data_IF_139033937367
#
_entry.id   IF_139033937367
#
_cell.length_a   1.000
_cell.length_b   1.000
_cell.length_c   1.000
_cell.angle_alpha   90.00
_cell.angle_beta   90.00
_cell.angle_gamma   90.00
#
_symmetry.space_group_name_H-M   'P 1'
#
loop_
_entity.id
_entity.type
_entity.pdbx_description
1 polymer ?
#
# COMPACT_ATOMS: atom_id res chain seq x y z
N UNK A 1 -4.32 -38.37 -15.97
CA UNK A 1 -4.71 -37.91 -14.54
C UNK A 1 -3.69 -37.15 -14.27
N UNK A 2 -3.50 -35.70 -14.22
CA UNK A 2 -3.17 -34.86 -13.83
C UNK A 2 -2.10 -34.31 -13.85
N UNK A 3 -1.06 -34.60 -15.08
CA UNK A 3 0.48 -33.68 -14.95
C UNK A 3 1.02 -32.00 -15.22
N UNK A 4 -0.48 -31.52 -14.58
CA UNK A 4 -0.71 -29.89 -15.01
C UNK A 4 -1.02 -29.20 -13.93
N UNK A 5 0.33 -29.94 -12.59
CA UNK A 5 -0.17 -29.16 -11.24
C UNK A 5 0.96 -27.79 -10.89
N UNK A 6 2.34 -28.24 -11.85
CA UNK A 6 3.05 -27.60 -11.40
C UNK A 6 3.83 -26.58 -12.62
N UNK A 7 2.97 -25.53 -13.32
CA UNK A 7 3.40 -24.67 -13.78
C UNK A 7 3.31 -23.52 -12.53
N UNK A 8 4.41 -23.62 -12.34
CA UNK A 8 4.89 -22.49 -11.24
C UNK A 8 5.25 -21.32 -12.65
N UNK A 9 4.79 -20.32 -11.81
CA UNK A 9 4.66 -18.93 -13.02
C UNK A 9 5.86 -18.68 -12.86
N UNK A 10 6.87 -18.89 -14.05
CA UNK A 10 8.50 -18.64 -14.16
C UNK A 10 8.29 -17.03 -13.80
N UNK A 11 9.04 -16.49 -13.07
CA UNK A 11 8.94 -14.80 -12.82
C UNK A 11 9.36 -14.41 -13.83
N UNK A 12 8.68 -13.70 -14.48
CA UNK A 12 8.78 -13.28 -15.62
C UNK A 12 9.81 -11.93 -15.81
N UNK A 13 10.68 -11.43 -15.98
CA UNK A 13 11.71 -10.20 -15.61
C UNK A 13 10.62 -8.99 -16.07
N UNK A 14 9.74 -9.00 -16.79
CA UNK A 14 8.65 -7.56 -16.86
C UNK A 14 7.66 -8.05 -15.56
N UNK A 15 7.36 -9.38 -15.49
CA UNK A 15 6.43 -9.12 -14.22
C UNK A 15 6.78 -8.92 -12.61
N UNK A 16 8.46 -9.15 -12.31
CA UNK A 16 9.18 -8.27 -11.93
C UNK A 16 9.50 -6.97 -11.88
N UNK A 17 9.52 -6.14 -12.69
CA UNK A 17 9.65 -4.89 -13.02
C UNK A 17 8.36 -4.17 -12.97
N UNK A 18 7.68 -4.76 -13.04
CA UNK A 18 6.21 -4.12 -12.64
C UNK A 18 5.89 -4.13 -11.37
N UNK A 19 6.40 -5.38 -11.06
CA UNK A 19 5.77 -5.13 -9.40
C UNK A 19 6.92 -4.38 -8.76
N UNK A 20 7.85 -4.24 -9.35
CA UNK A 20 8.84 -3.02 -8.45
C UNK A 20 8.33 -2.21 -8.83
N UNK A 21 7.56 -1.48 -9.48
CA UNK A 21 7.13 0.13 -10.13
C UNK A 21 5.83 0.21 -9.25
N UNK A 22 5.40 -0.86 -8.66
CA UNK A 22 3.71 -0.21 -7.91
C UNK A 22 4.23 -0.53 -6.72
N UNK A 23 5.35 -1.11 -6.34
CA UNK A 23 5.88 -1.50 -5.09
C UNK A 23 6.59 0.27 -4.52
N UNK A 24 7.69 0.75 -5.37
CA UNK A 24 8.55 2.11 -5.18
C UNK A 24 7.36 2.84 -5.38
N UNK A 25 6.23 2.83 -6.08
CA UNK A 25 5.21 3.96 -6.02
C UNK A 25 4.59 4.38 -4.62
N UNK A 26 4.29 3.38 -4.32
CA UNK A 26 3.86 2.91 -3.20
C UNK A 26 4.16 3.46 -1.52
N UNK A 27 5.83 3.06 -1.43
CA UNK A 27 6.39 3.05 -0.66
C UNK A 27 7.19 4.85 -0.71
N UNK A 28 7.51 5.02 -1.93
CA UNK A 28 8.20 6.49 -2.83
C UNK A 28 7.11 7.64 -1.95
N UNK A 29 5.71 6.99 -2.01
CA UNK A 29 4.62 8.29 -1.48
C UNK A 29 4.40 8.40 -0.16
N UNK A 30 4.57 7.26 0.96
CA UNK A 30 4.07 7.09 2.06
C UNK A 30 4.87 7.87 3.28
N UNK A 31 6.31 7.77 2.69
CA UNK A 31 7.39 8.70 3.74
C UNK A 31 6.79 9.96 4.21
N UNK A 32 6.50 10.74 2.89
CA UNK A 32 5.98 11.94 2.35
C UNK A 32 5.26 12.75 4.02
N UNK A 33 3.96 11.83 3.97
CA UNK A 33 2.81 11.79 4.98
C UNK A 33 3.29 11.30 6.62
N UNK A 34 4.07 10.40 6.42
CA UNK A 34 4.49 9.95 7.77
C UNK A 34 5.52 10.39 8.20
N UNK A 35 6.46 11.27 7.52
CA UNK A 35 7.05 12.18 8.34
C UNK A 35 6.71 13.34 8.85
N UNK A 36 6.03 13.63 7.90
CA UNK A 36 4.85 15.29 8.01
C UNK A 36 4.07 14.50 9.55
N UNK A 37 3.62 13.37 9.86
CA UNK A 37 2.91 12.98 11.46
C UNK A 37 4.26 12.59 12.22
N UNK A 38 5.17 12.45 12.12
CA UNK A 38 6.13 12.27 13.23
C UNK A 38 6.76 13.99 13.50
N UNK A 39 7.31 14.83 12.44
CA UNK A 39 7.23 15.83 13.29
C UNK A 39 6.27 16.92 13.57
N UNK A 40 5.27 16.86 12.73
CA UNK A 40 4.18 17.39 13.55
C UNK A 40 4.17 19.19 13.62
N UNK A 41 4.51 19.54 15.02
CA UNK A 41 4.54 20.79 15.44
C UNK A 41 5.85 20.80 16.08
N UNK A 42 6.77 19.55 16.46
CA UNK A 42 8.13 19.91 16.93
C UNK A 42 9.44 20.38 15.92
N UNK A 43 9.91 21.50 16.48
CA UNK A 43 11.55 21.80 15.75
C UNK A 43 12.25 20.53 15.29
N UNK A 44 12.54 20.80 14.17
CA UNK A 44 13.36 19.56 13.41
C UNK A 44 14.36 19.81 13.87
N UNK A 45 14.92 18.48 14.47
CA UNK A 45 16.14 17.98 15.36
C UNK A 45 16.78 16.90 14.52
N UNK A 46 18.17 17.20 14.40
CA UNK A 46 19.00 15.89 13.68
C UNK A 46 18.18 14.61 14.46
N UNK A 47 17.75 14.30 15.93
CA UNK A 47 17.80 13.34 16.82
C UNK A 47 16.42 13.02 15.93
N UNK A 48 15.47 13.88 15.82
CA UNK A 48 13.74 13.61 15.78
C UNK A 48 13.75 12.90 14.07
N UNK A 49 14.74 13.83 13.40
CA UNK A 49 15.10 12.99 11.40
C UNK A 49 15.50 11.54 11.91
N UNK A 50 16.50 11.04 12.99
CA UNK A 50 16.90 9.81 12.85
C UNK A 50 16.10 9.33 13.13
N UNK A 51 15.72 9.17 14.50
CA UNK A 51 14.86 8.48 15.20
C UNK A 51 13.48 8.10 14.47
N UNK A 52 12.80 9.46 13.62
CA UNK A 52 11.66 9.37 12.41
C UNK A 52 12.20 7.80 11.43
N UNK A 53 13.48 8.15 10.82
CA UNK A 53 14.15 6.84 9.93
C UNK A 53 14.17 5.09 10.54
N UNK A 54 14.24 5.59 11.95
CA UNK A 54 14.77 4.40 12.38
C UNK A 54 13.32 4.00 12.54
N UNK A 55 11.84 4.44 13.15
CA UNK A 55 10.70 4.09 13.07
C UNK A 55 10.29 3.59 11.64
N UNK A 56 10.54 4.30 10.73
CA UNK A 56 10.28 3.47 9.49
C UNK A 56 11.24 2.19 8.75
N UNK A 57 12.33 2.61 9.15
CA UNK A 57 12.87 0.94 9.02
C UNK A 57 12.76 -0.37 9.68
N UNK A 58 12.50 0.34 11.18
CA UNK A 58 12.08 -1.12 12.11
C UNK A 58 10.92 -1.69 11.54
N UNK A 59 9.83 -0.89 11.19
CA UNK A 59 8.61 -0.74 10.45
C UNK A 59 8.18 -1.97 9.65
N UNK A 60 9.11 -1.03 8.06
CA UNK A 60 9.29 -2.08 7.30
C UNK A 60 9.29 -3.34 7.21
N UNK A 61 11.05 -3.24 8.37
CA UNK A 61 11.35 -4.64 8.69
C UNK A 61 10.58 -5.75 9.32
N UNK A 62 10.14 -5.29 9.86
CA UNK A 62 8.92 -6.19 10.85
C UNK A 62 7.86 -6.22 10.80
N UNK A 63 6.68 -5.30 10.34
CA UNK A 63 5.95 -5.79 9.73
C UNK A 63 5.42 -6.36 7.92
N UNK A 64 6.70 -5.28 7.02
CA UNK A 64 6.43 -5.96 6.09
C UNK A 64 7.34 -7.10 5.37
N UNK A 65 8.33 -7.12 5.85
CA UNK A 65 9.19 -8.45 5.84
C UNK A 65 9.13 -9.86 6.79
N UNK A 66 9.00 -9.44 8.05
CA UNK A 66 8.89 -10.93 8.81
C UNK A 66 6.79 -11.17 8.97
N UNK A 67 6.56 -10.06 9.24
CA UNK A 67 5.37 -10.65 9.63
C UNK A 67 4.31 -11.11 8.04
N UNK A 68 4.76 -9.82 7.05
CA UNK A 68 4.21 -10.49 6.17
C UNK A 68 4.67 -11.45 4.82
N UNK A 69 5.59 -10.99 4.56
CA UNK A 69 6.47 -11.69 3.24
C UNK A 69 7.24 -13.00 3.81
N UNK A 70 7.25 -13.26 5.11
CA UNK A 70 7.78 -14.53 5.73
C UNK A 70 6.95 -15.54 6.38
N UNK A 71 5.33 -14.48 6.98
CA UNK A 71 4.78 -15.23 7.68
C UNK A 71 3.43 -15.57 6.76
N UNK A 72 2.65 -14.10 5.76
CA UNK A 72 1.57 -14.47 5.49
C UNK A 72 1.49 -14.60 4.15
N UNK A 73 2.30 -14.31 3.45
CA UNK A 73 2.69 -15.42 1.99
C UNK A 73 3.00 -16.46 1.78
N UNK A 74 3.44 -17.27 2.97
CA UNK A 74 3.49 -18.46 3.06
C UNK A 74 2.51 -19.32 3.28
N UNK A 75 1.13 -18.56 3.84
CA UNK A 75 -0.46 -19.16 3.93
C UNK A 75 -1.33 -19.31 2.82
N UNK A 76 -0.71 -19.71 1.51
CA UNK A 76 -1.37 -19.75 0.39
C UNK A 76 -2.68 -20.48 0.77
N UNK A 77 -3.40 -20.75 -0.13
CA UNK A 77 -4.50 -21.61 -0.53
C UNK A 77 -4.87 -21.74 -1.49
N UNK A 78 -4.04 -22.55 -2.62
CA UNK A 78 -4.06 -22.87 -3.58
C UNK A 78 -3.73 -21.78 -5.08
N UNK A 79 -2.70 -21.04 -4.42
CA UNK A 79 -1.94 -20.34 -5.04
C UNK A 79 -3.16 -19.02 -4.64
N UNK A 80 -3.98 -18.68 -3.91
CA UNK A 80 -4.62 -17.40 -3.76
C UNK A 80 -4.31 -17.15 -2.32
N UNK A 81 -3.65 -15.86 -2.25
CA UNK A 81 -3.21 -15.06 -0.61
C UNK A 81 -4.10 -14.01 -0.57
N UNK A 82 -4.01 -13.60 1.18
CA UNK A 82 -4.52 -12.50 1.42
C UNK A 82 -5.59 -12.59 2.45
N UNK A 83 -6.68 -11.81 2.69
CA UNK A 83 -7.62 -11.91 4.16
C UNK A 83 -8.28 -13.71 3.98
N UNK A 84 -9.15 -12.93 2.79
CA UNK A 84 -10.12 -14.40 2.69
C UNK A 84 -9.36 -16.13 2.64
N UNK A 85 -8.10 -16.46 1.39
CA UNK A 85 -7.42 -17.04 1.74
C UNK A 85 -7.11 -17.84 3.33
N UNK A 86 -6.22 -16.78 4.13
CA UNK A 86 -6.14 -16.42 5.23
C UNK A 86 -7.32 -17.57 6.29
N UNK A 87 -8.26 -17.10 6.00
CA UNK A 87 -9.69 -17.08 6.64
C UNK A 87 -10.17 -18.39 5.98
N UNK A 88 -10.39 -18.82 5.04
CA UNK A 88 -10.36 -20.43 4.10
C UNK A 88 -9.43 -21.10 5.16
N UNK A 89 -8.48 -20.85 5.18
CA UNK A 89 -7.46 -22.10 5.94
C UNK A 89 -7.93 -22.20 7.35
N UNK A 90 -8.24 -21.15 8.41
CA UNK A 90 -8.36 -21.24 9.60
C UNK A 90 -9.52 -21.68 9.93
N UNK A 91 -10.92 -21.64 8.65
CA UNK A 91 -12.19 -21.72 9.05
C UNK A 91 -12.18 -23.89 8.83
N UNK A 92 -11.16 -24.19 8.36
CA UNK A 92 -10.80 -25.89 8.60
C UNK A 92 -10.64 -26.27 9.99
N UNK A 93 -10.34 -25.65 10.68
CA UNK A 93 -10.46 -26.32 11.94
C UNK A 93 -11.42 -26.03 12.87
N UNK A 94 -12.77 -25.48 12.53
CA UNK A 94 -13.51 -24.86 12.69
C UNK A 94 -14.16 -24.15 14.22
N UNK A 95 -13.57 -23.23 14.05
CA UNK A 95 -12.74 -22.08 14.60
C UNK A 95 -14.04 -20.77 13.55
N UNK A 96 -15.47 -20.74 14.39
CA UNK A 96 -16.33 -19.94 14.38
C UNK A 96 -16.37 -18.33 14.67
N UNK A 97 -15.36 -18.53 14.91
CA UNK A 97 -15.05 -16.67 15.47
C UNK A 97 -13.86 -16.22 14.72
N UNK A 98 -13.57 -16.99 13.96
CA UNK A 98 -12.54 -16.25 12.85
C UNK A 98 -13.08 -15.61 12.16
N UNK A 99 -14.45 -15.70 11.96
CA UNK A 99 -15.36 -14.71 10.94
C UNK A 99 -15.04 -12.92 10.92
N UNK A 100 -15.65 -12.82 12.29
CA UNK A 100 -15.34 -11.20 12.79
C UNK A 100 -13.99 -10.64 12.51
N UNK A 101 -12.57 -11.09 13.32
CA UNK A 101 -11.60 -10.30 12.58
C UNK A 101 -11.12 -10.50 10.96
N UNK A 102 -11.68 -11.73 10.26
CA UNK A 102 -11.69 -11.80 8.27
C UNK A 102 -12.65 -10.52 8.18
N UNK A 103 -13.75 -10.12 8.90
CA UNK A 103 -14.78 -9.01 8.30
C UNK A 103 -14.15 -8.00 8.51
N UNK A 104 -13.89 -7.68 9.50
CA UNK A 104 -12.66 -6.41 10.28
C UNK A 104 -11.15 -6.49 9.29
N UNK A 105 -10.94 -7.00 8.97
CA UNK A 105 -9.87 -7.17 8.00
C UNK A 105 -10.03 -6.90 6.79
N UNK A 106 -11.30 -7.36 6.28
CA UNK A 106 -11.50 -7.23 4.89
C UNK A 106 -11.85 -5.42 4.93
N UNK A 107 -12.76 -5.03 5.69
CA UNK A 107 -13.56 -3.13 6.37
C UNK A 107 -12.17 -2.66 5.63
N UNK A 108 -11.46 -2.89 7.13
CA UNK A 108 -10.23 -2.30 6.83
C UNK A 108 -9.46 -2.13 5.38
N UNK A 109 -9.40 -3.19 4.73
CA UNK A 109 -8.75 -3.15 3.83
C UNK A 109 -9.12 -2.59 2.47
N UNK A 110 -10.49 -2.35 2.78
CA UNK A 110 -11.57 -1.53 1.78
C UNK A 110 -11.34 0.08 2.07
N UNK A 111 -11.44 0.02 3.23
CA UNK A 111 -10.78 1.89 3.80
C UNK A 111 -9.77 2.19 3.27
N UNK A 112 -8.73 1.57 3.53
CA UNK A 112 -7.10 1.76 3.14
C UNK A 112 -7.45 1.76 1.69
N UNK A 113 -7.86 1.27 0.72
CA UNK A 113 -8.04 2.05 -0.69
C UNK A 113 -8.95 3.10 -0.76
N UNK A 114 -9.65 3.52 -0.03
CA UNK A 114 -9.87 5.28 -0.08
C UNK A 114 -9.25 5.73 0.00
N UNK A 115 -8.38 5.74 1.36
CA UNK A 115 -7.70 6.64 2.16
C UNK A 115 -6.42 6.83 1.80
N UNK A 116 -5.41 5.95 1.47
CA UNK A 116 -4.35 5.87 1.05
C UNK A 116 -3.98 6.79 -0.17
N UNK A 117 -5.04 6.71 -1.31
CA UNK A 117 -4.69 7.51 -2.24
C UNK A 117 -5.12 9.15 -1.85
N UNK A 118 -5.83 9.53 -1.36
CA UNK A 118 -6.27 10.80 -0.66
C UNK A 118 -5.12 11.36 -0.67
N UNK A 119 -4.38 10.45 0.78
CA UNK A 119 -3.50 11.07 1.81
C UNK A 119 -2.14 11.30 0.75
N UNK A 120 -1.55 10.29 -0.37
CA UNK A 120 -0.86 10.45 -0.50
C UNK A 120 -1.11 11.39 -1.81
N UNK A 121 -1.69 11.85 -2.44
CA UNK A 121 -1.66 12.78 -3.60
C UNK A 121 -1.79 14.19 -2.81
N UNK A 122 -2.73 13.94 -1.51
CA UNK A 122 -2.68 15.24 -1.08
C UNK A 122 -1.43 15.98 -0.31
N UNK A 123 -0.65 14.85 0.35
CA UNK A 123 1.14 15.33 0.18
C UNK A 123 1.95 15.39 -0.58
N UNK A 124 1.85 14.86 -1.67
CA UNK A 124 2.13 15.23 -2.74
C UNK A 124 1.86 16.67 -3.27
N UNK A 125 0.95 17.29 -3.41
CA UNK A 125 0.27 18.53 -3.86
C UNK A 125 1.26 19.63 -2.19
N UNK A 126 0.66 19.06 -1.53
CA UNK A 126 1.16 19.76 -0.16
C UNK A 126 2.96 20.37 -0.60
N UNK A 127 3.55 19.45 -0.38
CA UNK A 127 4.84 19.56 -1.12
C UNK A 127 5.12 20.24 -2.28
N UNK A 128 4.26 21.00 -2.96
CA UNK A 128 4.45 22.20 -4.11
C UNK A 128 3.92 23.59 -3.55
N UNK A 129 3.41 24.01 -2.43
CA UNK A 129 3.43 24.60 -1.89
C UNK A 129 4.37 25.42 -1.14
N UNK A 130 5.29 24.38 -0.78
CA UNK A 130 6.87 24.89 -0.24
C UNK A 130 7.22 25.32 -1.03
N UNK A 131 7.24 25.03 -2.68
CA UNK A 131 8.27 25.35 -3.58
C UNK A 131 7.18 26.70 -4.11
N UNK A 132 6.47 26.72 -3.92
CA UNK A 132 5.93 27.97 -4.22
C UNK A 132 4.91 28.31 -3.33
N UNK A 133 5.06 29.84 -2.84
CA UNK A 133 3.67 30.05 -1.80
C UNK A 133 2.72 31.18 -2.41
N UNK A 134 2.75 30.77 -3.70
CA UNK A 134 1.51 31.71 -4.31
C UNK A 134 -0.05 30.33 -4.55
N UNK A 135 0.57 29.28 -4.26
CA UNK A 135 -0.42 28.44 -4.17
C UNK A 135 -1.50 28.56 -2.96
N UNK A 136 -2.53 28.79 -3.27
CA UNK A 136 -3.62 28.84 -1.65
C UNK A 136 -4.36 27.27 -1.72
N UNK A 137 -4.35 27.08 -0.54
CA UNK A 137 -5.30 25.94 0.05
C UNK A 137 -6.25 25.52 -0.88
N UNK A 138 -6.73 26.27 -1.45
CA UNK A 138 -8.56 26.06 -2.73
C UNK A 138 -7.72 25.86 -3.97
N UNK A 139 -5.98 25.91 -4.23
CA UNK A 139 -6.02 25.24 -5.35
C UNK A 139 -5.42 23.87 -4.97
N UNK A 140 -4.81 23.41 -3.37
CA UNK A 140 -4.66 22.46 -3.15
C UNK A 140 -5.45 21.17 -3.48
N UNK A 141 -6.87 21.74 -2.89
CA UNK A 141 -7.78 20.93 -2.62
C UNK A 141 -8.22 20.95 -4.19
N UNK A 142 -8.22 21.78 -4.76
CA UNK A 142 -9.15 21.76 -6.49
C UNK A 142 -8.20 20.60 -7.03
N UNK A 143 -6.96 20.96 -7.46
CA UNK A 143 -6.22 19.80 -7.62
C UNK A 143 -5.78 18.44 -7.58
N UNK A 144 -6.01 18.36 -5.58
CA UNK A 144 -6.37 17.38 -5.27
C UNK A 144 -7.75 16.53 -5.86
N UNK A 145 -8.53 16.85 -5.96
CA UNK A 145 -9.81 16.26 -6.22
C UNK A 145 -9.87 15.94 -7.70
N UNK A 146 -9.37 17.01 -8.50
CA UNK A 146 -9.23 16.75 -9.85
C UNK A 146 -8.14 15.19 -10.05
N UNK A 147 -7.29 14.93 -9.64
CA UNK A 147 -6.51 13.57 -9.63
C UNK A 147 -6.70 12.52 -9.09
N UNK A 148 -7.59 12.73 -8.35
CA UNK A 148 -8.61 11.50 -7.22
C UNK A 148 -9.27 11.35 -8.15
N UNK A 149 -10.65 12.12 -8.68
CA UNK A 149 -11.30 11.69 -9.73
C UNK A 149 -10.28 11.10 -11.07
N UNK A 150 -9.97 11.16 -11.60
CA UNK A 150 -8.94 11.12 -12.61
C UNK A 150 -8.27 9.57 -12.35
N UNK A 151 -7.71 9.58 -10.69
CA UNK A 151 -7.04 7.65 -10.31
C UNK A 151 -8.20 7.15 -10.38
N UNK A 152 -9.77 7.46 -9.93
CA UNK A 152 -10.54 6.56 -9.56
C UNK A 152 -11.66 6.06 -10.91
N UNK A 153 -11.49 6.56 -12.15
CA UNK A 153 -11.95 6.70 -13.10
C UNK A 153 -10.83 6.12 -13.98
N UNK A 154 -9.78 6.13 -13.99
CA UNK A 154 -9.00 4.86 -14.59
C UNK A 154 -8.55 3.50 -14.24
N UNK A 155 -8.68 3.55 -13.02
CA UNK A 155 -9.14 2.63 -11.96
C UNK A 155 -9.80 1.26 -12.29
N UNK A 156 -10.66 1.69 -13.14
CA UNK A 156 -11.82 1.01 -13.76
C UNK A 156 -11.36 0.22 -14.37
N UNK A 157 -10.42 0.49 -15.33
CA UNK A 157 -9.81 -0.37 -16.55
C UNK A 157 -8.70 -1.08 -15.84
N UNK A 158 -8.77 -1.50 -15.01
CA UNK A 158 -8.28 -2.79 -13.97
C UNK A 158 -6.61 -2.51 -13.87
N UNK A 159 -5.83 -3.64 -13.00
CA UNK A 159 -4.51 -3.42 -12.51
C UNK A 159 -3.43 -3.42 -13.41
N UNK A 160 -4.13 -4.46 -14.21
CA UNK A 160 -2.94 -4.34 -15.63
C UNK A 160 -2.80 -3.38 -16.35
N UNK A 161 -3.51 -2.18 -16.14
CA UNK A 161 -3.33 -1.16 -17.47
C UNK A 161 -2.65 -0.38 -16.62
N UNK A 162 -2.61 -0.26 -15.19
CA UNK A 162 -2.32 0.68 -14.40
C UNK A 162 -0.88 0.39 -13.90
N UNK A 163 -0.76 -1.64 -13.69
CA UNK A 163 0.94 -1.88 -13.60
C UNK A 163 1.58 -1.74 -14.42
N UNK A 164 1.24 -1.51 -15.98
CA UNK A 164 2.25 -1.08 -16.76
C UNK A 164 2.70 0.15 -16.92
N UNK A 165 1.88 1.24 -16.81
CA UNK A 165 2.59 2.33 -17.14
C UNK A 165 2.79 2.70 -15.68
N UNK A 166 3.27 1.92 -14.19
CA UNK A 166 4.17 2.41 -13.61
C UNK A 166 5.17 1.67 -13.65
N UNK A 167 5.18 0.71 -13.97
CA UNK A 167 6.45 -0.45 -14.08
C UNK A 167 7.27 -0.04 -15.18
#
# INVERSE_FOLDING_TARGET
MDSNINKHQQLSTAGVLVSLGIIYGDIGTSPLYVFKAIIGTHEITRDLVLGGLSCVFWTLTLVTTIKYVYLALNADNKGEGGIFALYALVRRYKAGWVIYPAIIGCATLISDGFITPAISVTSAIEGLEVLNPSITENTVIGVVIVILVALFVFQQFGSNVVGKTFG
#
